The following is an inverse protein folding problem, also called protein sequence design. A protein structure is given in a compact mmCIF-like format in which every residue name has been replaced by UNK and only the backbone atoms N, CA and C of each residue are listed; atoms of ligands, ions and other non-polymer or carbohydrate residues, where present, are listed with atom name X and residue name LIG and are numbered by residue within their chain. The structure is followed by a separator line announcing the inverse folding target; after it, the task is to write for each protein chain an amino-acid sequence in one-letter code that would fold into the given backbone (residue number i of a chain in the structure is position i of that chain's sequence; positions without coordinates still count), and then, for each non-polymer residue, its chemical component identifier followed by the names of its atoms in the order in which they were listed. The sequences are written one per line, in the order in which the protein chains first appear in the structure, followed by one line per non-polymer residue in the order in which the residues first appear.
data_IF_424665284280
#
_entry.id   IF_424665284280
#
_cell.length_a   1.000
_cell.length_b   1.000
_cell.length_c   1.000
_cell.angle_alpha   90.00
_cell.angle_beta   90.00
_cell.angle_gamma   90.00
#
_symmetry.space_group_name_H-M   'P 1'
#
loop_
_entity.id
_entity.type
_entity.pdbx_description
1 polymer ?
#
# COMPACT_ATOMS: atom_id res chain seq x y z
N UNK A 1 46.09 11.31 -5.14
CA UNK A 1 44.43 12.20 -5.59
C UNK A 1 43.53 11.38 -5.91
N UNK A 2 43.74 11.00 -7.60
CA UNK A 2 42.12 10.44 -7.69
C UNK A 2 41.80 9.43 -7.33
N UNK A 3 42.76 8.22 -6.64
CA UNK A 3 41.96 7.27 -5.90
C UNK A 3 40.74 8.02 -4.49
N UNK A 4 41.66 9.20 -4.05
CA UNK A 4 40.68 9.72 -2.75
C UNK A 4 39.99 10.25 -3.52
N UNK A 5 39.72 11.05 -4.54
CA UNK A 5 38.42 11.69 -5.31
C UNK A 5 37.32 10.71 -5.44
N UNK A 6 37.85 9.74 -6.17
CA UNK A 6 36.86 8.48 -6.35
C UNK A 6 35.92 7.93 -4.75
N UNK A 7 37.07 7.90 -3.99
CA UNK A 7 36.73 7.08 -2.82
C UNK A 7 35.49 8.42 -2.15
N UNK A 8 36.15 9.72 -1.88
CA UNK A 8 34.96 10.87 -1.78
C UNK A 8 33.57 10.62 -2.21
N UNK A 9 33.60 10.67 -3.43
CA UNK A 9 32.30 10.66 -4.18
C UNK A 9 31.89 9.29 -4.31
N UNK A 10 32.19 8.09 -4.18
CA UNK A 10 31.68 7.13 -3.59
C UNK A 10 30.92 7.30 -2.50
N UNK A 11 31.54 7.75 -1.25
CA UNK A 11 30.77 7.90 0.25
C UNK A 11 29.76 9.06 -0.08
N UNK A 12 30.06 10.36 -0.56
CA UNK A 12 28.82 11.49 -1.03
C UNK A 12 27.61 10.88 -1.71
N UNK A 13 27.65 9.70 -2.92
CA UNK A 13 26.59 9.04 -3.52
C UNK A 13 25.98 8.03 -2.61
N UNK A 14 26.37 7.66 -1.70
CA UNK A 14 25.70 6.50 -0.55
C UNK A 14 24.94 7.00 0.12
N UNK A 15 25.45 8.61 1.06
CA UNK A 15 24.98 9.00 2.17
C UNK A 15 23.79 10.09 1.14
N UNK A 16 23.76 10.33 0.21
CA UNK A 16 22.87 11.24 -0.82
C UNK A 16 21.76 10.13 -1.07
N UNK A 17 22.38 8.58 -1.58
CA UNK A 17 21.18 7.90 -1.39
C UNK A 17 20.82 7.30 -0.45
N UNK A 18 21.32 7.32 0.76
CA UNK A 18 20.36 6.83 2.30
C UNK A 18 19.58 8.09 2.88
N UNK A 19 20.14 9.44 2.11
CA UNK A 19 19.27 10.65 2.54
C UNK A 19 18.00 10.61 2.10
N UNK A 20 18.07 10.33 0.58
CA UNK A 20 16.72 10.28 -0.07
C UNK A 20 15.81 9.34 -0.09
N UNK A 21 16.52 7.99 0.26
CA UNK A 21 15.28 6.95 0.69
C UNK A 21 14.80 7.35 2.40
N UNK A 22 15.13 7.89 3.39
CA UNK A 22 15.01 8.19 4.57
C UNK A 22 13.60 9.28 3.86
N UNK A 23 13.92 10.38 3.21
CA UNK A 23 13.00 11.59 2.85
C UNK A 23 11.84 11.06 2.17
N UNK A 24 11.85 10.39 1.65
CA UNK A 24 11.24 9.25 0.65
C UNK A 24 9.83 8.69 1.71
N UNK A 25 10.63 7.95 2.62
CA UNK A 25 9.86 7.30 3.30
C UNK A 25 9.01 7.92 4.23
N UNK A 26 9.61 8.82 4.98
CA UNK A 26 8.62 10.22 5.81
C UNK A 26 7.74 10.98 4.77
N UNK A 27 8.14 11.01 3.84
CA UNK A 27 6.77 12.12 2.94
C UNK A 27 6.39 11.20 2.67
N UNK A 28 6.03 9.75 2.30
CA UNK A 28 5.04 9.06 1.83
C UNK A 28 3.99 8.37 2.71
N UNK A 29 4.52 8.75 4.31
CA UNK A 29 3.68 8.11 5.65
C UNK A 29 2.43 9.61 5.73
N UNK A 30 2.89 10.63 5.17
CA UNK A 30 2.42 12.24 5.34
C UNK A 30 1.17 12.49 4.35
N UNK A 31 1.43 11.68 2.88
CA UNK A 31 1.25 11.90 1.50
C UNK A 31 -0.64 11.64 2.17
N UNK A 32 -1.40 12.04 1.35
CA UNK A 32 -2.39 11.70 1.39
C UNK A 32 -3.10 11.02 0.55
N UNK A 33 -4.09 10.14 0.45
CA UNK A 33 -4.55 8.89 -0.36
C UNK A 33 -5.32 9.66 -1.24
N UNK A 34 -5.68 8.59 -1.83
CA UNK A 34 -6.86 9.02 -3.17
C UNK A 34 -8.24 7.83 -2.22
N UNK A 35 -9.09 9.15 -2.01
CA UNK A 35 -10.24 8.00 -1.59
C UNK A 35 -10.98 7.07 -2.19
N UNK A 36 -11.21 5.98 -1.24
CA UNK A 36 -11.60 5.05 -1.88
C UNK A 36 -12.75 4.10 -1.63
N UNK A 37 -13.92 3.77 -2.20
CA UNK A 37 -15.33 3.74 -1.71
C UNK A 37 -15.07 1.74 -1.47
N UNK A 38 -15.01 1.23 -0.07
CA UNK A 38 -15.51 0.10 -0.12
C UNK A 38 -16.41 -0.66 0.84
N UNK A 39 -17.67 -1.07 0.15
CA UNK A 39 -18.55 -1.54 0.24
C UNK A 39 -18.04 -3.27 0.76
N UNK A 40 -18.62 -3.45 1.57
CA UNK A 40 -18.33 -4.83 2.37
C UNK A 40 -19.61 -5.67 2.06
N UNK A 41 -20.63 -5.09 1.41
CA UNK A 41 -22.10 -5.81 1.06
C UNK A 41 -21.27 -7.30 -0.05
N UNK A 42 -20.62 -6.52 -1.05
CA UNK A 42 -20.14 -7.28 -2.35
C UNK A 42 -18.65 -8.48 -1.70
N UNK A 43 -18.60 -8.44 -1.39
CA UNK A 43 -16.99 -8.98 -0.26
C UNK A 43 -17.99 -10.00 0.80
N UNK A 44 -18.97 -10.28 1.18
CA UNK A 44 -19.14 -10.85 1.69
C UNK A 44 -18.93 -12.27 2.33
N UNK A 45 -18.82 -12.71 0.69
CA UNK A 45 -18.93 -14.02 0.54
C UNK A 45 -17.05 -14.63 0.67
N UNK A 46 -16.11 -13.58 0.65
CA UNK A 46 -14.73 -14.00 1.15
C UNK A 46 -14.72 -13.35 2.40
N UNK A 47 -14.10 -14.67 2.71
CA UNK A 47 -13.15 -14.75 4.05
C UNK A 47 -12.53 -13.94 4.68
N UNK A 48 -13.01 -13.40 5.68
CA UNK A 48 -12.60 -11.92 6.53
C UNK A 48 -11.20 -11.82 6.68
N UNK A 49 -10.58 -12.99 7.15
CA UNK A 49 -9.00 -12.81 7.32
C UNK A 49 -8.10 -12.68 6.01
N UNK A 50 -9.05 -12.75 5.09
CA UNK A 50 -7.99 -12.45 3.55
C UNK A 50 -8.19 -11.13 3.60
N UNK A 51 -8.39 -10.13 4.00
CA UNK A 51 -8.66 -8.65 3.87
C UNK A 51 -8.15 -8.52 5.20
N UNK A 52 -8.65 -8.69 6.62
CA UNK A 52 -7.91 -8.60 7.53
C UNK A 52 -7.00 -9.65 8.12
N UNK A 53 -6.14 -9.54 7.55
CA UNK A 53 -4.73 -9.94 7.87
C UNK A 53 -4.38 -9.81 8.85
N UNK A 54 -4.40 -8.72 9.08
CA UNK A 54 -4.01 -8.23 11.36
C UNK A 54 -4.15 -9.42 11.63
N UNK A 55 -5.18 -10.20 11.84
CA UNK A 55 -5.38 -11.56 12.71
C UNK A 55 -4.25 -12.68 12.65
N UNK A 56 -4.04 -12.72 11.48
CA UNK A 56 -3.30 -14.19 11.08
C UNK A 56 -1.74 -13.55 11.42
N UNK A 57 -1.38 -12.73 11.13
CA UNK A 57 -0.03 -11.40 11.05
C UNK A 57 -0.08 -11.23 12.88
N UNK A 58 -0.67 -11.48 13.53
CA UNK A 58 -1.05 -11.00 15.14
C UNK A 58 0.00 -9.96 14.96
N UNK A 59 -0.73 -8.59 14.16
CA UNK A 59 -0.12 -7.40 14.23
C UNK A 59 -1.20 -6.74 15.68
N UNK A 60 -0.37 -6.00 15.88
CA UNK A 60 -0.93 -4.77 17.14
C UNK A 60 -2.05 -4.52 16.78
N UNK A 61 -2.58 -3.97 15.72
CA UNK A 61 -4.33 -3.47 15.19
C UNK A 61 -4.86 -4.45 15.24
N UNK A 62 -5.50 -5.29 15.90
CA UNK A 62 -6.25 -6.19 15.80
C UNK A 62 -7.43 -5.66 16.49
N UNK A 63 -8.10 -5.38 15.00
CA UNK A 63 -9.35 -5.03 13.98
C UNK A 63 -11.09 -4.09 15.34
N UNK A 64 -10.11 -3.14 16.27
CA UNK A 64 -11.04 -2.48 17.67
C UNK A 64 -11.52 -0.72 16.70
N UNK A 65 -10.62 -0.30 16.19
CA UNK A 65 -10.62 0.97 15.79
C UNK A 65 -9.64 1.81 14.76
N UNK A 66 -8.80 0.64 14.28
CA UNK A 66 -7.86 0.82 13.05
C UNK A 66 -8.03 0.64 11.87
N UNK A 67 -8.49 1.28 10.35
CA UNK A 67 -8.25 1.02 9.15
C UNK A 67 -7.34 0.99 8.54
N UNK A 68 -7.55 -0.04 7.56
CA UNK A 68 -6.51 -0.42 7.28
C UNK A 68 -5.33 0.32 6.60
N UNK A 69 -5.43 1.26 6.28
CA UNK A 69 -4.92 2.13 6.01
C UNK A 69 -4.28 3.12 6.85
N UNK A 70 -4.77 3.43 8.36
CA UNK A 70 -4.31 3.72 9.55
C UNK A 70 -2.92 3.01 9.56
N UNK A 71 -2.83 1.40 9.86
CA UNK A 71 -1.67 1.05 9.81
C UNK A 71 -0.81 0.49 9.21
N UNK A 72 -1.47 0.80 7.33
CA UNK A 72 -0.10 1.13 6.48
C UNK A 72 0.32 2.14 6.51
N UNK A 73 -0.11 3.18 7.35
CA UNK A 73 0.71 4.74 7.58
C UNK A 73 1.34 4.62 8.38
N UNK A 74 1.32 3.50 9.72
CA UNK A 74 2.11 3.79 11.03
C UNK A 74 3.87 3.42 10.59
N UNK A 75 4.14 3.24 9.84
CA UNK A 75 5.66 3.44 9.16
C UNK A 75 6.07 3.99 7.92
N UNK A 76 7.13 4.46 7.75
CA UNK A 76 7.85 4.74 6.60
C UNK A 76 7.83 3.78 5.55
N UNK A 77 8.12 2.35 6.26
CA UNK A 77 8.52 1.00 5.55
C UNK A 77 6.82 0.74 4.86
N UNK A 78 5.50 0.60 5.96
CA UNK A 78 4.58 0.15 5.32
C UNK A 78 3.93 1.23 4.44
N UNK A 79 4.45 2.84 4.69
CA UNK A 79 3.83 3.65 4.07
C UNK A 79 4.35 3.86 2.32
N UNK A 80 5.54 3.13 2.23
CA UNK A 80 6.09 3.79 0.80
C UNK A 80 5.23 2.44 0.02
N UNK A 81 4.61 0.90 0.31
CA UNK A 81 4.43 -0.09 -0.61
C UNK A 81 2.79 0.16 -0.51
N UNK A 82 2.25 1.15 0.18
CA UNK A 82 0.85 1.36 0.21
C UNK A 82 0.12 1.13 -0.96
N UNK A 83 0.60 1.96 -1.54
CA UNK A 83 0.20 1.88 -3.17
C UNK A 83 -0.21 0.18 -3.93
N UNK A 84 1.54 -0.65 -4.01
CA UNK A 84 1.63 -2.06 -4.35
C UNK A 84 0.66 -2.48 -3.64
N UNK A 85 0.63 -2.76 -2.11
CA UNK A 85 -0.19 -3.54 -1.23
C UNK A 85 -1.56 -3.80 -1.54
N UNK A 86 -2.06 -2.69 -1.71
CA UNK A 86 -3.66 -2.56 -1.71
C UNK A 86 -3.91 -3.14 -3.19
N UNK A 87 -2.93 -2.67 -4.34
CA UNK A 87 -3.34 -2.96 -5.68
C UNK A 87 -2.99 -4.28 -5.52
N UNK A 88 -2.02 -4.80 -5.17
CA UNK A 88 -2.18 -6.10 -5.59
C UNK A 88 -2.77 -6.91 -4.57
N UNK A 89 -3.21 -6.79 -3.72
CA UNK A 89 -4.56 -7.31 -2.60
C UNK A 89 -5.88 -7.13 -3.62
N UNK A 90 -6.34 -6.05 -4.25
CA UNK A 90 -7.86 -5.62 -4.55
C UNK A 90 -7.68 -6.12 -6.18
N UNK A 91 -6.52 -5.49 -6.56
CA UNK A 91 -6.58 -5.89 -8.08
C UNK A 91 -6.68 -7.35 -8.36
N UNK A 92 -5.57 -7.77 -7.94
CA UNK A 92 -5.27 -9.92 -8.47
C UNK A 92 -6.59 -10.66 -8.16
N UNK A 93 -7.12 -10.26 -6.79
CA UNK A 93 -8.43 -11.10 -6.50
C UNK A 93 -9.49 -10.80 -7.56
N UNK A 94 -10.09 -9.34 -8.06
CA UNK A 94 -10.77 -9.31 -8.71
C UNK A 94 -10.10 -9.83 -10.44
N UNK A 95 -9.16 -9.87 -10.63
CA UNK A 95 -8.21 -10.01 -11.99
C UNK A 95 -8.87 -11.75 -12.09
N UNK A 96 -8.49 -12.32 -10.82
CA UNK A 96 -8.29 -13.97 -11.17
C UNK A 96 -9.74 -14.20 -11.81
N UNK A 97 -11.14 -13.92 -10.36
CA UNK A 97 -12.49 -13.73 -10.40
C UNK A 97 -12.98 -13.37 -12.09
N UNK A 98 -12.21 -12.27 -12.71
CA UNK A 98 -12.61 -11.67 -13.84
C UNK A 98 -12.13 -13.43 -15.06
N UNK A 99 -10.88 -13.53 -14.62
CA UNK A 99 -10.95 -15.00 -15.63
C UNK A 99 -11.51 -15.91 -15.54
N UNK A 100 -11.95 -16.11 -14.17
CA UNK A 100 -12.90 -17.63 -14.06
C UNK A 100 -14.32 -16.96 -14.10
N UNK A 101 -14.05 -15.61 -15.60
CA UNK A 101 -15.36 -15.56 -16.09
C UNK A 101 -16.99 -15.42 -14.39
N UNK A 102 -16.28 -15.12 -13.48
CA UNK A 102 -17.33 -14.97 -12.17
C UNK A 102 -17.53 -13.30 -12.48
N UNK A 103 -18.28 -12.82 -12.07
CA UNK A 103 -18.50 -11.52 -11.28
C UNK A 103 -17.47 -10.94 -10.31
N UNK A 104 -17.13 -9.91 -10.85
CA UNK A 104 -15.92 -9.07 -10.16
C UNK A 104 -15.68 -7.62 -10.03
N UNK A 105 -15.26 -6.90 -9.77
CA UNK A 105 -15.03 -5.52 -9.21
C UNK A 105 -14.14 -5.11 -10.46
N UNK A 106 -13.58 -3.74 -10.29
CA UNK A 106 -13.22 -3.30 -11.43
C UNK A 106 -11.61 -3.57 -11.56
N UNK A 107 -10.90 -3.78 -12.93
CA UNK A 107 -9.45 -4.32 -12.70
C UNK A 107 -8.57 -3.20 -13.78
N UNK A 108 -9.12 -2.41 -14.68
CA UNK A 108 -8.45 -1.82 -15.52
C UNK A 108 -9.20 -0.07 -15.53
N UNK A 109 -9.49 0.49 -14.63
CA UNK A 109 -10.05 1.87 -14.33
C UNK A 109 -9.42 2.13 -12.69
N UNK A 110 -8.52 3.47 -12.70
CA UNK A 110 -8.62 3.96 -11.24
C UNK A 110 -9.29 4.34 -10.80
N UNK A 111 -10.64 5.17 -11.33
CA UNK A 111 -11.33 5.89 -11.33
C UNK A 111 -12.66 4.96 -10.79
N UNK A 112 -13.07 3.77 -11.13
CA UNK A 112 -14.07 2.49 -10.65
C UNK A 112 -13.66 2.13 -9.22
N UNK A 113 -12.48 2.46 -9.11
CA UNK A 113 -11.83 2.09 -7.35
C UNK A 113 -12.09 3.62 -6.88
N UNK A 114 -11.23 4.16 -7.24
CA UNK A 114 -11.08 5.81 -6.37
C UNK A 114 -12.12 6.82 -7.07
N UNK A 115 -12.85 6.39 -6.56
CA UNK A 115 -14.54 7.38 -6.60
C UNK A 115 -14.50 8.30 -4.92
N UNK A 116 -14.64 9.92 -4.76
CA UNK A 116 -15.07 10.31 -3.90
C UNK A 116 -16.14 9.91 -3.68
N UNK A 117 -16.52 9.03 -2.71
CA UNK A 117 -17.55 8.38 -1.88
C UNK A 117 -18.65 9.89 -0.87
N UNK A 118 -19.33 9.76 -1.67
CA UNK A 118 -21.09 10.88 -0.87
C UNK A 118 -20.98 9.87 0.41
N UNK A 119 -20.29 10.53 1.63
CA UNK A 119 -20.20 10.14 2.86
C UNK A 119 -21.99 10.24 2.99
#
# INVERSE_FOLDING_TARGET
MRRVWIGLSLVLVVALSVGAWFAHGHWQRGRPLMPLAFPHEPHASVNCITCHHDYKDQSPSVSGNRTCILCHKQSPALAVRIEADFHQLCQSCHLERLQAFHASGPVRSCQACHRRGNL
#
